data_IF_164544046299
#
_entry.id   IF_164544046299
#
_cell.length_a   1.000
_cell.length_b   1.000
_cell.length_c   1.000
_cell.angle_alpha   90.00
_cell.angle_beta   90.00
_cell.angle_gamma   90.00
#
_symmetry.space_group_name_H-M   'P 1'
#
loop_
_entity.id
_entity.type
_entity.pdbx_description
1 polymer ?
#
# COMPACT_ATOMS: atom_id res chain seq x y z
N UNK A 1 50.70 -40.03 0.29
CA UNK A 1 50.55 -39.46 -1.13
C UNK A 1 49.96 -39.40 -2.20
N UNK A 2 48.57 -40.11 -2.79
CA UNK A 2 47.20 -39.83 -3.14
C UNK A 2 46.43 -39.43 -2.43
N UNK A 3 46.38 -39.66 -0.98
CA UNK A 3 45.18 -38.66 -0.25
C UNK A 3 45.39 -37.46 0.36
N UNK A 4 46.85 -37.43 0.58
CA UNK A 4 47.15 -36.17 0.99
C UNK A 4 47.10 -34.68 0.14
N UNK A 5 47.15 -35.09 -1.20
CA UNK A 5 47.33 -34.02 -2.42
C UNK A 5 45.35 -34.07 -2.51
N UNK A 6 44.58 -35.04 -2.21
CA UNK A 6 42.99 -34.69 -2.06
C UNK A 6 42.78 -33.62 -0.66
N UNK A 7 43.71 -33.72 0.42
CA UNK A 7 43.31 -33.00 1.48
C UNK A 7 43.69 -31.63 0.94
N UNK A 8 45.01 -31.17 0.62
CA UNK A 8 45.48 -30.11 -0.42
C UNK A 8 44.62 -29.44 -1.15
N UNK A 9 43.78 -30.26 -1.83
CA UNK A 9 42.98 -29.56 -2.68
C UNK A 9 41.51 -28.79 -1.82
N UNK A 10 40.78 -29.66 -0.91
CA UNK A 10 39.68 -29.60 -0.24
C UNK A 10 40.42 -27.85 0.42
N UNK A 11 41.27 -27.86 0.93
CA UNK A 11 41.44 -27.06 2.25
C UNK A 11 42.02 -25.66 0.97
N UNK A 12 42.48 -25.63 -0.16
CA UNK A 12 43.17 -24.72 -1.06
C UNK A 12 41.10 -24.52 -1.39
N UNK A 13 40.20 -24.99 -1.89
CA UNK A 13 38.93 -24.52 -2.03
C UNK A 13 38.37 -24.21 -1.17
N UNK A 14 38.72 -24.23 0.38
CA UNK A 14 37.86 -23.98 1.34
C UNK A 14 38.62 -22.73 1.83
N UNK A 15 39.19 -22.47 1.67
CA UNK A 15 40.32 -21.03 1.37
C UNK A 15 39.83 -19.71 0.67
N UNK A 16 39.41 -20.11 -0.68
CA UNK A 16 39.19 -19.33 -1.32
C UNK A 16 37.57 -18.92 -1.40
N UNK A 17 36.84 -20.04 -0.19
CA UNK A 17 35.38 -20.03 -0.52
C UNK A 17 35.39 -18.67 1.16
N UNK A 18 36.71 -18.68 2.21
CA UNK A 18 37.08 -17.75 3.11
C UNK A 18 37.48 -16.15 2.57
N UNK A 19 38.11 -16.18 1.31
CA UNK A 19 38.32 -14.47 0.56
C UNK A 19 37.37 -13.61 -0.12
N UNK A 20 36.33 -14.33 -0.46
CA UNK A 20 35.39 -13.91 -1.22
C UNK A 20 34.17 -13.79 0.00
N UNK A 21 34.38 -14.55 1.24
CA UNK A 21 33.66 -13.81 2.28
C UNK A 21 33.60 -12.45 2.81
N UNK A 22 34.44 -11.50 2.18
CA UNK A 22 34.76 -10.36 2.68
C UNK A 22 35.16 -9.40 1.89
N UNK A 23 34.59 -8.99 0.70
CA UNK A 23 35.06 -7.71 -0.07
C UNK A 23 33.73 -7.14 -0.51
N UNK A 24 33.13 -6.09 0.05
CA UNK A 24 32.19 -5.13 -0.51
C UNK A 24 30.77 -5.54 -0.26
N UNK A 25 30.20 -5.48 1.29
CA UNK A 25 29.21 -4.85 1.79
C UNK A 25 28.72 -3.71 1.69
N UNK A 26 28.68 -3.20 0.06
CA UNK A 26 27.68 -2.45 -0.31
C UNK A 26 26.18 -2.95 -0.69
N UNK A 27 25.57 -3.25 0.33
CA UNK A 27 23.90 -2.98 -0.44
C UNK A 27 23.67 -2.69 0.32
N UNK A 28 23.26 -1.38 1.02
CA UNK A 28 22.29 -0.21 0.90
C UNK A 28 21.37 -0.40 0.03
N UNK A 29 20.21 -1.67 -0.35
CA UNK A 29 19.27 -0.92 -1.13
C UNK A 29 18.55 -1.60 0.01
N UNK A 30 17.97 -0.66 0.28
CA UNK A 30 16.30 -0.26 0.56
C UNK A 30 15.49 -0.43 -0.60
N UNK A 31 15.50 -1.98 -1.16
CA UNK A 31 14.54 -2.29 -1.91
C UNK A 31 13.25 -2.43 -1.24
N UNK A 32 12.27 -1.12 -1.39
CA UNK A 32 10.89 -1.14 -1.51
C UNK A 32 10.29 -2.04 -2.29
N UNK A 33 10.57 -3.28 -2.72
CA UNK A 33 9.93 -4.14 -3.25
C UNK A 33 8.26 -3.39 -3.01
N UNK A 34 8.00 -3.03 -4.14
CA UNK A 34 6.55 -2.43 -4.67
C UNK A 34 5.84 -3.60 -4.43
N UNK A 35 4.67 -2.99 -3.68
CA UNK A 35 4.14 -4.62 -2.67
C UNK A 35 3.00 -4.76 -3.82
N UNK A 36 3.26 -6.29 -4.43
CA UNK A 36 2.61 -7.16 -5.03
C UNK A 36 1.28 -8.15 -3.78
N UNK A 37 0.21 -7.74 -3.98
CA UNK A 37 -0.19 -8.20 -2.98
C UNK A 37 0.13 -9.76 -3.09
N UNK A 38 0.65 -10.52 -1.90
CA UNK A 38 0.34 -12.19 -1.43
C UNK A 38 -0.15 -12.93 -2.69
N UNK A 39 -0.88 -13.03 -3.29
CA UNK A 39 -1.86 -13.79 -4.15
C UNK A 39 -1.57 -12.90 -5.84
N UNK A 40 -0.56 -11.72 -5.95
CA UNK A 40 -0.65 -11.54 -7.69
C UNK A 40 0.36 -11.82 -7.97
N UNK A 41 0.25 -13.30 -8.74
CA UNK A 41 1.56 -14.19 -9.36
C UNK A 41 1.95 -13.24 -10.55
N UNK A 42 0.91 -12.86 -11.07
CA UNK A 42 1.59 -12.34 -12.37
C UNK A 42 2.40 -10.38 -11.92
N UNK A 43 2.23 -9.71 -11.72
CA UNK A 43 2.72 -8.44 -10.83
C UNK A 43 1.78 -7.61 -11.82
N UNK A 44 0.47 -7.76 -12.14
CA UNK A 44 -0.36 -6.87 -12.69
C UNK A 44 -1.08 -5.99 -11.74
N UNK A 45 -0.99 -6.32 -10.69
CA UNK A 45 -1.98 -5.33 -9.19
C UNK A 45 -3.72 -5.72 -9.76
N UNK A 46 -3.98 -6.69 -10.00
CA UNK A 46 -5.09 -7.81 -9.99
C UNK A 46 -4.53 -9.02 -9.48
N UNK A 47 -5.84 -9.34 -8.08
CA UNK A 47 -6.23 -10.44 -7.92
C UNK A 47 -7.02 -11.51 -8.42
N UNK A 48 -6.77 -11.80 -9.57
CA UNK A 48 -7.83 -12.51 -10.98
C UNK A 48 -7.54 -14.17 -10.85
N UNK A 49 -8.21 -14.16 -12.09
CA UNK A 49 -8.73 -15.81 -12.61
C UNK A 49 -7.10 -15.95 -13.25
N UNK A 50 -6.65 -15.33 -13.33
CA UNK A 50 -5.14 -15.31 -14.40
C UNK A 50 -3.80 -15.95 -13.27
N UNK A 51 -4.42 -14.97 -12.17
CA UNK A 51 -2.95 -15.27 -10.92
C UNK A 51 -3.81 -16.96 -10.74
N UNK A 52 -4.79 -17.42 -10.54
CA UNK A 52 -5.26 -18.92 -9.86
C UNK A 52 -4.48 -19.80 -10.95
N UNK A 53 -4.37 -19.43 -12.67
CA UNK A 53 -4.80 -20.07 -13.32
C UNK A 53 -2.94 -20.16 -13.59
N UNK A 54 -1.83 -19.06 -12.85
CA UNK A 54 -0.63 -19.31 -12.91
C UNK A 54 0.11 -20.10 -11.76
N UNK A 55 -0.98 -20.01 -10.62
CA UNK A 55 -0.67 -20.96 -9.15
C UNK A 55 -0.84 -22.39 -9.74
N UNK A 56 -1.91 -23.00 -10.35
CA UNK A 56 -2.01 -23.96 -11.11
C UNK A 56 -1.13 -24.55 -11.23
N UNK A 57 -0.59 -24.35 -13.19
CA UNK A 57 0.34 -24.38 -13.73
C UNK A 57 1.26 -24.25 -12.61
N UNK A 58 2.28 -23.86 -11.62
CA UNK A 58 3.41 -23.75 -10.85
C UNK A 58 2.84 -25.59 -10.29
N UNK A 59 2.05 -26.16 -9.85
CA UNK A 59 0.92 -27.06 -8.67
C UNK A 59 1.29 -28.42 -9.91
N UNK A 60 0.80 -27.56 -11.40
CA UNK A 60 0.88 -29.16 -12.53
C UNK A 60 2.91 -29.31 -12.80
N UNK A 61 3.73 -28.72 -12.06
CA UNK A 61 4.89 -28.76 -12.76
C UNK A 61 5.51 -27.93 -13.51
N UNK A 62 4.83 -27.06 -14.34
CA UNK A 62 4.88 -25.91 -15.09
C UNK A 62 6.06 -25.11 -14.25
N UNK A 63 6.78 -24.28 -14.97
CA UNK A 63 7.79 -23.06 -14.58
C UNK A 63 7.36 -21.87 -15.10
N UNK A 64 6.45 -21.03 -14.69
CA UNK A 64 6.10 -19.96 -15.48
C UNK A 64 6.80 -19.45 -14.84
N UNK A 65 7.00 -17.87 -15.34
CA UNK A 65 7.99 -16.57 -14.54
C UNK A 65 6.67 -16.15 -14.06
N UNK A 66 7.27 -16.90 -12.59
CA UNK A 66 5.87 -15.47 -11.20
C UNK A 66 6.57 -14.50 -10.83
N UNK A 67 6.35 -13.32 -10.22
CA UNK A 67 6.72 -12.17 -9.73
C UNK A 67 6.48 -12.78 -8.10
N UNK A 68 7.75 -12.71 -7.65
CA UNK A 68 7.71 -12.91 -6.11
C UNK A 68 8.07 -14.68 -5.94
N UNK A 69 9.07 -15.02 -5.49
CA UNK A 69 9.41 -16.67 -5.05
C UNK A 69 8.95 -16.57 -4.04
N UNK A 70 7.27 -17.20 -4.29
CA UNK A 70 6.98 -18.32 -2.33
C UNK A 70 6.45 -19.31 -3.02
N UNK A 71 6.66 -19.99 -2.08
CA UNK A 71 5.98 -21.29 -2.14
C UNK A 71 4.19 -21.47 -2.85
N UNK A 72 4.27 -21.28 -3.92
CA UNK A 72 2.79 -21.51 -3.95
C UNK A 72 2.35 -22.86 -4.02
N UNK A 73 0.92 -23.18 -3.30
CA UNK A 73 0.26 -24.12 -2.95
C UNK A 73 -1.10 -24.00 -3.21
N UNK A 74 -1.77 -24.73 -2.93
CA UNK A 74 -3.28 -25.26 -3.02
C UNK A 74 -4.00 -24.45 -2.12
N UNK A 75 -3.55 -23.89 -1.06
CA UNK A 75 -4.49 -23.07 -0.22
C UNK A 75 -4.67 -21.63 -0.82
N UNK A 76 -3.25 -20.66 -1.54
CA UNK A 76 -3.41 -19.71 -1.98
C UNK A 76 -3.99 -19.65 -3.50
N UNK A 77 -3.75 -20.38 -4.32
CA UNK A 77 -4.96 -20.96 -5.48
C UNK A 77 -5.93 -20.89 -5.02
N UNK A 78 -6.44 -21.83 -4.09
CA UNK A 78 -7.77 -21.47 -3.64
C UNK A 78 -8.37 -20.45 -2.82
N UNK A 79 -7.87 -19.55 -2.15
CA UNK A 79 -8.21 -18.46 -2.20
C UNK A 79 -8.24 -17.19 -3.58
N UNK A 80 -7.62 -17.74 -3.98
CA UNK A 80 -7.39 -16.92 -5.25
C UNK A 80 -8.73 -17.01 -5.79
N UNK A 81 -9.37 -17.95 -6.22
CA UNK A 81 -10.23 -18.47 -7.42
C UNK A 81 -11.31 -18.33 -6.16
N UNK A 82 -11.83 -18.72 -4.75
CA UNK A 82 -12.64 -17.76 -3.79
C UNK A 82 -13.02 -16.74 -4.10
N UNK A 83 -12.09 -15.64 -4.05
CA UNK A 83 -11.93 -14.05 -4.17
C UNK A 83 -12.54 -13.79 -5.68
N UNK A 84 -11.92 -14.49 -6.37
CA UNK A 84 -12.67 -14.46 -7.99
C UNK A 84 -13.77 -14.24 -8.45
N UNK A 85 -14.55 -15.88 -8.25
CA UNK A 85 -15.57 -16.22 -7.99
C UNK A 85 -16.72 -15.20 -7.54
N UNK A 86 -16.38 -15.07 -6.32
CA UNK A 86 -17.43 -14.45 -5.23
C UNK A 86 -17.73 -15.58 -4.60
N UNK A 87 -16.94 -16.76 -4.34
CA UNK A 87 -17.36 -17.97 -3.64
C UNK A 87 -17.08 -17.87 -2.19
N UNK A 88 -18.02 -17.26 -1.44
CA UNK A 88 -17.75 -16.80 -0.03
C UNK A 88 -17.46 -18.36 0.77
N UNK A 89 -16.96 -18.37 1.95
CA UNK A 89 -16.92 -19.14 1.93
C UNK A 89 -16.88 -18.43 4.35
N UNK A 90 -18.21 -18.37 4.91
CA UNK A 90 -18.39 -18.00 5.92
C UNK A 90 -18.30 -16.68 6.21
N UNK A 91 -18.80 -15.49 7.17
CA UNK A 91 -19.75 -14.86 7.53
C UNK A 91 -19.61 -13.52 6.88
N UNK A 92 -20.59 -12.83 6.84
CA UNK A 92 -20.57 -11.15 6.14
C UNK A 92 -19.49 -10.35 6.56
N UNK A 93 -18.75 -10.94 6.75
CA UNK A 93 -17.43 -9.82 7.80
C UNK A 93 -15.60 -9.48 7.05
N UNK A 94 -15.40 -10.17 6.11
CA UNK A 94 -14.39 -9.94 5.33
C UNK A 94 -14.54 -8.66 4.27
N UNK A 95 -14.04 -7.32 4.31
CA UNK A 95 -13.54 -6.28 3.44
C UNK A 95 -12.64 -6.61 2.36
N UNK A 96 -12.66 -5.41 1.35
CA UNK A 96 -12.08 -5.59 0.34
C UNK A 96 -10.39 -6.03 0.50
N UNK A 97 -10.06 -5.23 1.63
CA UNK A 97 -8.41 -4.69 1.62
C UNK A 97 -7.54 -5.91 1.64
N UNK A 98 -8.43 -6.67 2.54
CA UNK A 98 -7.55 -8.16 2.79
C UNK A 98 -6.97 -9.20 1.34
N UNK A 99 -5.58 -9.20 1.99
CA UNK A 99 -4.97 -9.62 2.81
C UNK A 99 -4.41 -8.46 3.60
N UNK A 100 -4.31 -7.79 4.90
CA UNK A 100 -3.34 -6.55 4.55
C UNK A 100 -2.73 -6.06 6.40
N UNK A 101 -2.88 -7.45 7.28
CA UNK A 101 -2.61 -7.77 8.46
C UNK A 101 -0.88 -7.74 8.69
N UNK A 102 0.06 -7.08 7.43
CA UNK A 102 1.62 -6.84 7.78
C UNK A 102 1.67 -5.57 7.14
N UNK A 103 2.63 -4.60 7.81
CA UNK A 103 3.34 -3.21 7.14
C UNK A 103 3.70 -3.42 5.64
N UNK A 104 4.19 -4.90 5.17
CA UNK A 104 4.29 -5.38 4.28
C UNK A 104 3.27 -5.33 3.06
N UNK A 105 1.91 -5.58 3.28
CA UNK A 105 1.10 -6.07 2.60
C UNK A 105 -0.24 -4.76 2.50
N UNK A 106 0.24 -3.59 3.34
CA UNK A 106 0.12 -2.36 3.38
C UNK A 106 -1.09 -1.46 2.63
N UNK A 107 -2.11 -1.20 2.40
CA UNK A 107 -3.03 -0.72 1.23
C UNK A 107 -2.60 0.56 1.23
N UNK A 108 -2.62 1.94 -0.07
CA UNK A 108 -2.09 2.59 0.00
C UNK A 108 -4.15 3.44 0.66
N UNK A 109 -3.71 4.71 1.33
CA UNK A 109 -5.08 5.29 1.79
C UNK A 109 -4.92 6.83 1.00
N UNK A 110 -5.93 7.25 0.24
CA UNK A 110 -5.81 8.43 -0.24
C UNK A 110 -5.86 9.69 0.78
N UNK A 111 -5.27 10.51 0.90
CA UNK A 111 -5.41 11.55 1.42
C UNK A 111 -6.85 12.51 1.17
N UNK A 112 -7.36 13.00 2.16
CA UNK A 112 -8.54 13.76 2.17
C UNK A 112 -9.75 13.29 1.58
N UNK A 113 -9.78 11.84 1.00
CA UNK A 113 -10.85 10.96 0.82
C UNK A 113 -11.99 11.18 1.49
N UNK A 114 -12.93 11.77 1.59
CA UNK A 114 -13.94 11.80 2.34
C UNK A 114 -15.54 11.85 2.21
N UNK A 115 -16.52 11.66 2.48
CA UNK A 115 -17.66 11.67 2.20
C UNK A 115 -18.18 12.71 1.34
N UNK A 116 -17.44 13.99 1.10
CA UNK A 116 -17.57 14.88 0.45
C UNK A 116 -16.85 15.11 -0.98
N UNK A 117 -15.78 14.54 -0.66
CA UNK A 117 -15.24 13.95 -2.15
C UNK A 117 -15.66 12.80 -2.72
N UNK A 118 -16.70 12.02 -2.16
CA UNK A 118 -17.52 11.29 -2.32
C UNK A 118 -18.65 11.61 -3.11
N UNK A 119 -18.86 12.39 -3.39
CA UNK A 119 -19.60 13.32 -4.71
C UNK A 119 -19.27 13.32 -6.18
N UNK A 120 -18.36 12.39 -6.18
CA UNK A 120 -17.68 11.69 -6.96
C UNK A 120 -18.24 10.27 -7.39
N UNK A 121 -18.41 9.59 -6.44
CA UNK A 121 -18.52 7.93 -6.44
C UNK A 121 -17.37 7.24 -6.09
N UNK A 122 -16.57 7.82 -5.34
CA UNK A 122 -15.12 7.15 -4.48
C UNK A 122 -15.51 7.23 -3.42
N UNK A 123 -15.08 6.01 -2.64
CA UNK A 123 -15.58 5.96 -1.27
C UNK A 123 -14.83 6.17 -0.34
N UNK A 124 -15.05 6.51 0.84
CA UNK A 124 -13.93 6.27 2.34
C UNK A 124 -13.38 4.71 2.65
N UNK A 125 -12.26 4.42 2.61
CA UNK A 125 -11.66 3.06 3.07
C UNK A 125 -12.79 2.51 3.85
N UNK A 126 -13.81 1.34 3.90
CA UNK A 126 -14.59 0.56 4.88
C UNK A 126 -13.88 -0.35 5.60
N UNK A 127 -13.32 -0.56 6.37
CA UNK A 127 -12.85 -1.96 7.51
C UNK A 127 -13.59 -2.76 8.27
N UNK A 128 -13.20 -4.04 8.30
CA UNK A 128 -13.62 -4.77 9.42
C UNK A 128 -12.71 -5.07 9.97
N UNK A 129 -12.68 -5.39 11.23
CA UNK A 129 -11.59 -6.15 11.91
C UNK A 129 -12.50 -7.92 12.03
N UNK A 130 -11.65 -8.97 10.45
CA UNK A 130 -12.76 -9.72 9.97
C UNK A 130 -12.23 -11.43 11.06
N UNK A 131 -10.98 -11.06 11.54
CA UNK A 131 -10.54 -12.50 12.23
C UNK A 131 -9.78 -12.07 13.61
N UNK A 132 -9.58 -12.91 14.70
CA UNK A 132 -9.04 -12.73 15.92
C UNK A 132 -7.73 -12.30 15.68
N UNK A 133 -7.26 -11.20 15.82
CA UNK A 133 -6.06 -10.27 16.12
C UNK A 133 -5.88 -9.71 14.85
N UNK A 134 -6.86 -9.32 14.16
CA UNK A 134 -6.67 -8.78 12.41
C UNK A 134 -5.94 -7.20 12.87
N UNK A 135 -5.35 -7.41 11.53
CA UNK A 135 -4.26 -5.84 12.10
C UNK A 135 -4.66 -5.17 10.49
N UNK A 136 -4.99 -3.95 10.41
CA UNK A 136 -5.40 -3.26 8.96
C UNK A 136 -4.46 -3.07 9.06
N UNK A 137 -3.13 -2.82 7.60
CA UNK A 137 -2.17 -1.98 7.55
C UNK A 137 -2.19 -0.88 6.22
N UNK A 138 -2.27 0.25 6.07
CA UNK A 138 -2.38 1.15 5.16
C UNK A 138 -0.70 2.02 5.37
N UNK A 139 -1.17 2.58 4.17
CA UNK A 139 0.32 3.53 3.89
C UNK A 139 -0.39 4.94 3.10
N UNK A 140 0.37 5.98 3.60
CA UNK A 140 0.54 7.03 2.53
C UNK A 140 1.50 8.17 2.70
N UNK A 141 1.60 8.86 1.60
CA UNK A 141 2.55 10.18 1.39
C UNK A 141 2.71 10.89 1.86
N UNK A 142 3.82 11.11 3.23
CA UNK A 142 3.60 12.25 4.08
C UNK A 142 4.93 13.18 3.35
N UNK A 143 4.57 14.33 3.61
CA UNK A 143 4.91 15.48 3.25
C UNK A 143 5.79 16.67 4.26
N UNK A 144 7.21 16.37 4.45
CA UNK A 144 7.60 17.19 5.77
C UNK A 144 7.16 18.74 6.05
N UNK A 145 6.27 18.78 7.29
CA UNK A 145 6.67 19.72 7.67
C UNK A 145 4.61 19.75 7.97
N UNK A 146 3.91 19.09 7.28
CA UNK A 146 2.67 19.05 6.88
C UNK A 146 1.96 18.29 8.33
N UNK A 147 0.83 18.60 8.96
CA UNK A 147 -0.14 18.23 9.96
C UNK A 147 -0.82 17.04 9.40
N UNK A 148 -0.88 15.94 9.90
CA UNK A 148 -1.78 14.76 9.09
C UNK A 148 -2.69 14.29 10.72
N UNK A 149 -4.24 13.89 9.80
CA UNK A 149 -5.12 13.47 10.93
C UNK A 149 -5.53 12.25 10.51
N UNK A 150 -5.39 11.02 11.45
CA UNK A 150 -5.99 9.77 11.07
C UNK A 150 -7.41 9.76 11.83
N UNK A 151 -8.50 9.57 11.14
CA UNK A 151 -9.55 9.22 11.56
C UNK A 151 -9.96 7.84 11.70
N UNK A 152 -10.90 6.85 12.35
CA UNK A 152 -11.68 6.18 12.60
C UNK A 152 -12.92 6.34 12.90
N UNK A 153 -14.03 6.34 11.92
CA UNK A 153 -15.51 5.87 12.56
C UNK A 153 -16.06 5.12 12.36
N UNK A 154 -16.06 4.88 13.72
CA UNK A 154 -17.34 3.40 13.98
C UNK A 154 -18.56 3.68 14.37
N UNK A 155 -18.69 4.96 15.10
CA UNK A 155 -20.18 5.68 15.12
C UNK A 155 -21.49 5.34 14.08
N UNK A 156 -22.03 4.26 14.60
CA UNK A 156 -23.05 3.46 13.48
C UNK A 156 -22.57 2.36 12.49
N UNK A 157 -21.34 2.20 12.88
CA UNK A 157 -20.87 0.74 11.93
C UNK A 157 -20.49 0.19 12.50
N UNK A 158 -20.09 -0.21 13.85
CA UNK A 158 -19.38 -1.22 14.61
C UNK A 158 -19.52 -0.94 16.19
N UNK A 159 -20.49 -1.08 16.81
CA UNK A 159 -20.78 -1.13 18.15
C UNK A 159 -19.74 -2.01 18.82
N UNK A 160 -19.23 -2.81 18.98
CA UNK A 160 -18.05 -3.77 19.01
C UNK A 160 -16.71 -3.67 18.99
N UNK A 161 -16.47 -2.44 17.94
CA UNK A 161 -15.51 -1.58 17.25
C UNK A 161 -14.72 -0.81 18.36
N UNK A 162 -13.45 -1.34 18.87
CA UNK A 162 -12.43 -0.29 19.48
C UNK A 162 -11.37 -0.54 18.74
N UNK A 163 -10.84 0.76 18.28
CA UNK A 163 -9.73 0.84 17.62
C UNK A 163 -8.71 1.69 17.44
N UNK A 164 -7.64 0.78 18.04
CA UNK A 164 -6.34 1.20 18.30
C UNK A 164 -5.44 1.61 16.95
N UNK A 165 -5.65 3.22 16.69
CA UNK A 165 -4.54 3.90 15.48
C UNK A 165 -3.20 3.78 16.24
N UNK A 166 -2.55 3.12 15.13
CA UNK A 166 -0.69 3.34 15.42
C UNK A 166 -0.20 3.83 14.39
N UNK A 167 0.31 5.01 14.27
CA UNK A 167 1.04 5.49 13.36
C UNK A 167 3.00 5.06 13.07
N UNK A 168 3.10 4.73 11.95
CA UNK A 168 4.79 4.20 12.74
C UNK A 168 5.46 4.88 10.61
N UNK A 169 6.87 5.00 11.43
CA UNK A 169 7.78 5.40 10.38
C UNK A 169 8.12 5.09 9.04
N UNK A 170 8.96 5.35 8.11
CA UNK A 170 9.61 5.11 6.94
C UNK A 170 9.71 3.10 6.53
N UNK A 171 10.22 2.73 7.72
CA UNK A 171 10.56 1.33 7.99
C UNK A 171 9.41 0.40 8.19
N UNK A 172 8.39 0.74 8.41
CA UNK A 172 7.00 0.09 8.88
C UNK A 172 7.50 -0.49 9.97
N UNK A 173 8.27 0.10 10.64
CA UNK A 173 8.54 -0.86 12.62
C UNK A 173 8.72 0.29 13.42
N UNK A 174 9.21 1.06 12.93
CA UNK A 174 9.74 2.40 13.90
C UNK A 174 7.78 2.82 14.41
N UNK A 175 7.49 2.72 15.81
CA UNK A 175 6.12 3.25 16.15
C UNK A 175 6.73 5.14 16.28
N UNK A 176 5.81 5.93 15.69
CA UNK A 176 5.91 6.98 16.28
C UNK A 176 5.06 8.27 16.69
N UNK A 177 3.53 7.41 16.79
CA UNK A 177 2.41 7.53 17.84
C UNK A 177 1.34 6.67 17.73
N UNK A 178 1.10 6.94 19.14
CA UNK A 178 -0.27 5.70 18.97
C UNK A 178 -1.34 6.63 19.64
N UNK A 179 -2.95 5.74 19.27
CA UNK A 179 -4.13 6.43 19.90
C UNK A 179 -4.88 5.32 20.18
N UNK A 180 -5.14 5.45 21.59
CA UNK A 180 -6.73 4.82 21.81
C UNK A 180 -7.14 5.31 23.16
N UNK A 181 -8.97 5.58 22.76
CA UNK A 181 -9.47 6.04 23.80
C UNK A 181 -10.11 5.11 24.88
N UNK A 182 -10.09 4.10 24.47
CA UNK A 182 -10.55 2.79 25.65
C UNK A 182 -11.66 2.75 25.51
N UNK A 183 -12.84 3.36 23.94
CA UNK A 183 -14.15 2.89 24.25
C UNK A 183 -14.83 2.30 22.94
N UNK A 184 -15.32 1.01 23.26
CA UNK A 184 -16.12 0.22 21.71
C UNK A 184 -17.32 1.35 21.63
N UNK A 185 -17.14 1.21 20.12
CA UNK A 185 -18.66 1.64 19.55
C UNK A 185 -17.79 3.56 19.14
N UNK A 186 -16.97 3.69 19.80
CA UNK A 186 -16.48 5.59 19.64
C UNK A 186 -15.53 5.89 18.39
N UNK A 187 -15.51 6.57 17.68
CA UNK A 187 -14.62 6.96 16.80
C UNK A 187 -13.10 7.58 17.25
N UNK A 188 -12.06 6.89 16.79
CA UNK A 188 -10.75 7.12 17.14
C UNK A 188 -10.16 8.39 16.36
N UNK A 189 -9.19 9.46 17.16
CA UNK A 189 -8.65 10.18 16.63
C UNK A 189 -7.02 10.52 16.69
N UNK A 190 -6.43 10.43 15.87
CA UNK A 190 -4.75 10.77 16.16
C UNK A 190 -4.40 11.83 15.40
N UNK A 191 -3.98 12.65 15.84
CA UNK A 191 -3.03 13.82 14.87
C UNK A 191 -1.78 13.74 15.38
N UNK A 192 -1.38 14.07 14.52
CA UNK A 192 0.29 14.03 14.03
C UNK A 192 1.08 15.02 13.40
N UNK A 193 1.96 16.15 14.04
CA UNK A 193 2.21 17.58 13.35
C UNK A 193 3.54 17.45 13.16
N UNK A 194 4.59 16.06 13.38
CA UNK A 194 5.67 15.99 13.11
C UNK A 194 6.16 14.70 12.25
N UNK A 195 5.41 15.61 10.60
CA UNK A 195 6.19 14.89 9.64
C UNK A 195 7.61 15.23 9.24
N UNK A 196 8.40 14.24 9.62
CA UNK A 196 9.81 15.08 9.89
C UNK A 196 10.87 15.38 7.73
N UNK A 197 9.98 14.11 6.97
CA UNK A 197 10.52 14.05 5.93
C UNK A 197 9.41 13.57 4.56
N UNK A 198 9.65 14.38 3.22
CA UNK A 198 8.95 13.78 2.59
C UNK A 198 9.30 12.02 2.59
N UNK A 199 8.22 10.80 2.52
CA UNK A 199 8.24 9.51 2.73
C UNK A 199 7.14 9.13 2.98
N UNK A 200 7.07 7.48 2.52
CA UNK A 200 6.07 6.75 2.73
C UNK A 200 5.65 6.07 4.05
N UNK A 201 4.56 6.73 5.26
CA UNK A 201 3.89 6.32 6.33
C UNK A 201 3.09 5.47 6.69
N UNK A 202 3.30 4.62 7.52
CA UNK A 202 2.27 3.61 7.66
C UNK A 202 1.60 3.70 9.15
N UNK A 203 0.08 3.69 8.53
CA UNK A 203 -1.12 3.35 10.02
C UNK A 203 -1.12 2.15 10.00
N UNK A 204 -1.62 1.72 11.01
CA UNK A 204 -1.69 0.30 11.75
C UNK A 204 -3.33 0.72 12.44
N UNK A 205 -4.34 -0.25 12.02
CA UNK A 205 -5.41 -0.56 13.18
C UNK A 205 -5.22 -1.79 13.51
N UNK A 206 -5.77 -1.84 14.67
CA UNK A 206 -5.87 -2.98 15.51
C UNK A 206 -7.48 -3.09 15.80
N UNK A 207 -7.89 -3.91 16.49
CA UNK A 207 -8.85 -4.19 17.78
C UNK A 207 -8.21 -3.90 19.14
N UNK A 208 -8.39 -3.23 20.08
CA UNK A 208 -8.18 -3.23 21.40
C UNK A 208 -8.51 -4.56 22.00
N UNK A 209 -9.48 -4.98 21.87
CA UNK A 209 -9.58 -6.57 22.11
C UNK A 209 -9.25 -7.51 20.69
N UNK A 210 -8.33 -8.50 21.12
CA UNK A 210 -7.74 -9.05 19.98
C UNK A 210 -9.31 -10.35 19.80
N UNK A 211 -9.93 -10.10 20.62
CA UNK A 211 -11.05 -11.14 20.67
C UNK A 211 -12.33 -10.34 19.96
N UNK A 212 -12.22 -9.50 19.62
CA UNK A 212 -13.18 -8.90 18.71
C UNK A 212 -12.90 -8.37 17.70
N UNK A 213 -13.87 -9.71 16.81
CA UNK A 213 -13.44 -9.44 15.05
C UNK A 213 -14.90 -10.01 15.21
N UNK A 214 -15.78 -10.01 14.08
CA UNK A 214 -17.07 -10.46 13.33
C UNK A 214 -17.54 -9.15 13.20
N UNK A 215 -18.75 -10.03 13.55
CA UNK A 215 -20.10 -9.23 13.38
C UNK A 215 -19.82 -7.56 14.36
N UNK A 216 -20.25 -6.47 13.50
CA UNK A 216 -20.15 -4.95 14.50
C UNK A 216 -18.73 -4.65 14.69
N UNK A 217 -17.81 -4.80 14.16
CA UNK A 217 -16.60 -4.72 14.17
C UNK A 217 -15.99 -3.44 13.03
N UNK A 218 -16.93 -3.34 12.26
CA UNK A 218 -16.68 -2.15 10.57
C UNK A 218 -16.25 -0.85 11.25
N UNK A 219 -15.51 -0.17 10.50
CA UNK A 219 -15.19 1.23 10.88
C UNK A 219 -14.89 1.46 9.16
N UNK A 220 -14.60 3.15 9.22
CA UNK A 220 -14.58 3.71 7.97
C UNK A 220 -13.03 4.44 8.36
N UNK A 221 -11.69 4.30 7.69
CA UNK A 221 -10.56 5.20 7.86
C UNK A 221 -10.25 6.44 6.91
N UNK A 222 -9.90 7.12 7.41
CA UNK A 222 -9.53 8.36 6.82
C UNK A 222 -8.31 9.28 6.87
N UNK A 223 -6.87 9.69 6.05
CA UNK A 223 -6.48 10.40 6.42
C UNK A 223 -6.19 11.61 6.19
N UNK A 224 -6.19 12.78 6.72
CA UNK A 224 -6.71 14.13 6.41
C UNK A 224 -5.12 15.07 6.36
N UNK A 225 -5.11 16.18 5.58
CA UNK A 225 -4.55 16.95 5.87
C UNK A 225 -5.44 18.12 5.56
N UNK A 226 -4.73 19.57 5.96
CA UNK A 226 -5.86 20.82 6.28
C UNK A 226 -5.93 21.39 4.93
N UNK A 227 -7.42 21.51 4.65
CA UNK A 227 -8.13 21.84 3.36
C UNK A 227 -7.88 23.43 2.70
N UNK A 228 -7.92 23.91 1.39
CA UNK A 228 -7.77 25.21 1.19
C UNK A 228 -9.60 25.33 0.83
N UNK A 229 -9.27 27.02 1.23
CA UNK A 229 -10.89 27.56 1.60
C UNK A 229 -11.85 27.05 0.20
N UNK A 230 -10.72 26.96 -1.10
CA UNK A 230 -11.25 26.48 -2.23
C UNK A 230 -10.51 25.87 -3.13
N UNK A 231 -10.71 24.39 -2.37
CA UNK A 231 -10.06 23.41 -3.57
C UNK A 231 -10.54 23.06 -4.72
N UNK A 232 -9.80 22.71 -5.50
CA UNK A 232 -10.00 21.21 -6.45
C UNK A 232 -9.29 20.43 -6.48
N UNK A 233 -9.12 19.43 -7.41
CA UNK A 233 -8.61 18.13 -7.43
C UNK A 233 -7.56 18.02 -8.60
N UNK A 234 -6.83 17.02 -8.42
CA UNK A 234 -5.76 16.54 -8.99
C UNK A 234 -6.05 14.69 -9.35
N UNK A 235 -6.35 14.47 -10.24
CA UNK A 235 -6.54 12.73 -10.63
C UNK A 235 -5.87 12.66 -12.40
N UNK A 236 -5.70 11.00 -12.58
CA UNK A 236 -4.29 10.67 -13.23
C UNK A 236 -4.32 9.15 -13.46
N UNK A 237 -3.54 9.17 -14.66
CA UNK A 237 -3.06 7.66 -14.79
C UNK A 237 -1.67 7.75 -14.56
N UNK A 238 -0.63 6.75 -14.68
CA UNK A 238 0.82 6.87 -14.62
C UNK A 238 1.01 5.06 -15.16
N UNK A 239 1.39 5.88 -16.46
CA UNK A 239 1.93 4.22 -16.56
C UNK A 239 3.77 4.21 -17.68
N UNK A 240 4.16 3.32 -18.18
CA UNK A 240 5.46 3.49 -18.56
C UNK A 240 4.91 3.20 -20.18
N UNK A 241 5.51 4.43 -20.84
CA UNK A 241 4.70 4.46 -22.17
C UNK A 241 5.49 3.75 -23.21
N UNK A 242 6.68 2.34 -23.01
CA UNK A 242 7.16 1.37 -24.03
C UNK A 242 6.28 -0.14 -23.47
N UNK A 243 6.38 -0.59 -22.26
CA UNK A 243 5.25 -1.57 -21.63
C UNK A 243 4.06 -1.64 -21.70
N UNK A 244 3.63 -0.31 -21.43
CA UNK A 244 2.20 0.28 -21.38
C UNK A 244 1.70 -0.13 -20.19
N UNK A 245 2.55 -0.70 -19.09
CA UNK A 245 2.08 -0.87 -17.91
C UNK A 245 1.59 0.37 -16.75
N UNK A 246 1.15 -0.29 -16.12
CA UNK A 246 0.79 0.77 -14.73
C UNK A 246 2.02 0.90 -13.98
N UNK A 247 2.26 1.93 -13.67
CA UNK A 247 3.87 2.33 -12.44
C UNK A 247 3.23 2.54 -10.80
N UNK A 248 3.06 1.47 -9.93
CA UNK A 248 2.85 1.48 -9.12
C UNK A 248 3.63 1.94 -7.98
N UNK A 249 3.07 2.22 -6.81
CA UNK A 249 4.00 3.04 -5.52
C UNK A 249 4.60 4.50 -5.94
N UNK A 250 4.49 4.71 -6.94
CA UNK A 250 5.20 6.07 -7.45
C UNK A 250 4.58 6.93 -6.43
N UNK A 251 5.34 7.97 -5.90
CA UNK A 251 5.34 8.78 -4.88
C UNK A 251 4.75 10.29 -5.79
N UNK A 252 3.64 10.85 -5.65
CA UNK A 252 3.15 11.83 -6.61
C UNK A 252 3.83 13.11 -5.36
N UNK A 253 3.72 14.18 -5.91
CA UNK A 253 3.88 15.35 -4.67
C UNK A 253 3.63 16.95 -5.83
N UNK A 254 2.94 17.62 -5.12
CA UNK A 254 2.73 19.27 -5.48
C UNK A 254 3.48 20.07 -4.65
N UNK A 255 4.22 21.32 -5.21
CA UNK A 255 4.84 21.86 -4.40
C UNK A 255 4.29 22.90 -3.55
N UNK A 256 2.02 22.79 -3.45
CA UNK A 256 1.41 23.02 -2.45
C UNK A 256 1.37 22.18 -1.24
N UNK A 257 2.21 21.08 -1.08
CA UNK A 257 2.51 20.31 -0.02
C UNK A 257 1.58 18.86 -0.22
N UNK A 258 0.68 18.61 -1.16
CA UNK A 258 -0.21 17.96 -1.40
C UNK A 258 0.44 16.53 -2.03
N UNK A 259 -0.31 15.33 -1.96
CA UNK A 259 0.41 14.40 -1.95
C UNK A 259 -0.33 13.15 -2.42
N UNK A 260 0.14 12.26 -3.44
CA UNK A 260 -0.71 10.86 -3.28
C UNK A 260 0.75 9.85 -3.81
N UNK A 261 0.01 8.46 -3.32
CA UNK A 261 0.97 7.31 -4.18
C UNK A 261 0.22 6.56 -4.99
N UNK A 262 0.77 6.17 -6.57
CA UNK A 262 -0.07 5.92 -7.16
C UNK A 262 -0.45 4.10 -7.17
N UNK A 263 -1.95 3.81 -7.02
CA UNK A 263 -2.40 3.13 -6.40
C UNK A 263 -4.06 2.64 -7.65
N UNK A 264 -3.13 1.49 -8.47
CA UNK A 264 -4.04 0.86 -9.53
C UNK A 264 -4.53 -0.82 -9.04
N UNK A 265 -5.22 -1.02 -8.54
CA UNK A 265 -6.15 -2.31 -8.18
C UNK A 265 -7.45 -2.15 -8.89
N UNK A 266 -7.89 -2.45 -9.75
CA UNK A 266 -9.55 -2.59 -10.61
C UNK A 266 -10.42 -3.03 -9.32
N UNK A 267 -9.82 -3.42 -8.41
CA UNK A 267 -10.94 -3.97 -7.27
C UNK A 267 -11.33 -2.73 -6.27
N UNK A 268 -10.87 -1.93 -6.09
CA UNK A 268 -10.73 -1.12 -5.39
C UNK A 268 -11.72 0.71 -5.48
N UNK A 269 -12.79 1.51 -5.40
CA UNK A 269 -13.33 2.49 -5.79
C UNK A 269 -12.76 3.99 -4.94
N UNK A 270 -11.81 3.77 -4.38
CA UNK A 270 -11.20 5.05 -3.25
C UNK A 270 -10.76 6.37 -4.57
N UNK A 271 -10.22 5.86 -5.79
CA UNK A 271 -9.81 6.74 -6.78
C UNK A 271 -9.97 6.32 -8.31
N UNK A 272 -10.72 7.19 -8.66
CA UNK A 272 -11.20 6.71 -10.01
C UNK A 272 -9.87 6.30 -11.50
N UNK A 273 -8.61 6.57 -10.80
CA UNK A 273 -7.65 6.68 -11.75
C UNK A 273 -6.41 5.98 -10.67
N UNK A 274 -5.51 6.44 -11.28
CA UNK A 274 -4.23 5.55 -10.91
C UNK A 274 -3.93 6.35 -9.60
N UNK A 275 -3.51 7.83 -9.46
CA UNK A 275 -3.84 8.54 -8.49
C UNK A 275 -5.02 9.51 -7.89
N UNK A 276 -5.41 10.05 -7.05
CA UNK A 276 -5.76 11.09 -6.52
C UNK A 276 -5.34 12.13 -5.67
N UNK A 277 -5.63 13.32 -5.77
CA UNK A 277 -5.03 14.24 -5.00
C UNK A 277 -6.21 15.43 -4.68
N UNK A 278 -7.01 15.18 -3.63
CA UNK A 278 -8.18 16.10 -3.43
C UNK A 278 -8.05 17.14 -2.65
N UNK A 279 -9.03 17.75 -2.68
CA UNK A 279 -9.06 19.38 -1.50
C UNK A 279 -7.23 20.11 -2.09
N UNK A 280 -7.16 20.38 -3.56
CA UNK A 280 -5.71 20.54 -3.32
C UNK A 280 -5.94 22.14 -3.81
N UNK A 281 -5.39 23.04 -3.48
CA UNK A 281 -5.69 24.30 -3.67
C UNK A 281 -5.65 25.02 -4.97
N UNK A 282 -6.46 25.94 -5.08
CA UNK A 282 -6.84 26.57 -6.63
C UNK A 282 -5.43 27.57 -7.23
N UNK A 283 -4.96 27.26 -8.08
CA UNK A 283 -3.79 27.84 -8.56
C UNK A 283 -2.79 27.01 -9.53
N UNK A 284 -1.59 27.60 -9.92
CA UNK A 284 -0.69 27.05 -10.77
C UNK A 284 0.35 26.61 -9.80
N UNK A 285 0.41 25.16 -9.72
CA UNK A 285 2.04 24.25 -9.29
C UNK A 285 2.59 23.29 -10.11
N UNK A 286 3.88 22.91 -9.36
CA UNK A 286 4.66 22.42 -9.49
C UNK A 286 4.41 20.59 -9.32
N UNK A 287 3.83 19.32 -10.29
CA UNK A 287 3.76 18.20 -10.16
C UNK A 287 4.85 17.58 -10.01
N UNK A 288 4.98 17.08 -9.41
CA UNK A 288 6.58 15.97 -9.16
C UNK A 288 6.42 14.33 -9.18
N UNK A 289 6.56 13.22 -9.87
CA UNK A 289 6.06 12.22 -9.81
C UNK A 289 7.73 11.18 -10.04
N UNK A 290 7.85 10.65 -8.64
CA UNK A 290 9.36 9.82 -8.72
C UNK A 290 8.78 8.29 -8.33
N UNK A 291 9.61 7.71 -8.86
CA UNK A 291 9.06 5.98 -9.08
C UNK A 291 10.44 5.63 -9.43
N UNK A 292 10.71 3.76 -8.46
CA UNK A 292 12.17 3.29 -8.47
C UNK A 292 12.73 2.23 -9.90
N UNK A 293 13.35 3.20 -10.69
CA UNK A 293 13.89 2.37 -12.15
C UNK A 293 12.86 3.70 -13.36
N UNK A 294 12.69 4.50 -12.90
CA UNK A 294 12.06 5.89 -14.11
C UNK A 294 12.85 7.29 -13.55
N UNK A 295 12.75 7.52 -14.48
CA UNK A 295 13.16 9.53 -15.00
C UNK A 295 12.13 10.05 -13.88
N UNK A 296 12.48 10.80 -12.52
CA UNK A 296 11.48 11.88 -12.13
C UNK A 296 10.51 12.82 -13.45
N UNK A 297 9.60 12.65 -13.34
CA UNK A 297 8.79 13.49 -13.61
C UNK A 297 8.84 14.56 -13.20
N UNK A 298 8.61 15.68 -14.08
CA UNK A 298 7.31 17.03 -13.97
C UNK A 298 6.91 17.65 -14.74
N UNK A 299 5.89 18.47 -14.32
CA UNK A 299 5.16 19.35 -15.01
C UNK A 299 4.70 20.63 -14.15
N UNK A 300 4.13 21.18 -14.69
CA UNK A 300 3.21 22.37 -14.29
C UNK A 300 1.90 21.66 -14.42
N UNK A 301 0.71 22.04 -13.47
CA UNK A 301 -0.64 21.68 -13.50
C UNK A 301 -1.10 23.08 -12.87
N UNK A 302 -2.49 23.12 -13.89
CA UNK A 302 -3.68 24.60 -12.95
C UNK A 302 -4.99 23.85 -12.63
N UNK A 303 -4.82 23.84 -11.05
CA UNK A 303 -5.79 23.46 -10.37
C UNK A 303 -6.95 24.45 -10.45
N UNK A 304 -8.51 24.48 -10.98
CA UNK A 304 -9.49 25.24 -11.09
C UNK A 304 -10.64 25.27 -9.57
N UNK A 305 -11.18 25.80 -9.17
CA UNK A 305 -11.69 25.83 -7.50
C UNK A 305 -13.12 24.87 -8.38
N UNK A 306 -13.33 24.10 -7.28
CA UNK A 306 -14.22 22.90 -7.41
C UNK A 306 -14.36 22.06 -8.85
N UNK A 307 -13.43 22.15 -9.11
CA UNK A 307 -12.98 21.31 -10.73
C UNK A 307 -12.43 20.16 -10.92
N UNK A 308 -12.31 19.27 -11.29
CA UNK A 308 -10.99 18.10 -11.42
C UNK A 308 -10.24 18.01 -12.43
N UNK A 309 -9.12 18.68 -12.09
CA UNK A 309 -7.94 18.37 -13.37
C UNK A 309 -7.66 17.04 -13.65
N UNK A 310 -7.41 16.50 -14.73
CA UNK A 310 -6.78 14.98 -15.10
C UNK A 310 -5.59 15.33 -15.56
N UNK A 311 -4.85 14.65 -15.31
CA UNK A 311 -3.46 14.83 -15.27
C UNK A 311 -2.51 13.18 -15.84
N UNK A 312 -2.59 12.90 -16.78
CA UNK A 312 -1.80 11.43 -17.27
C UNK A 312 -0.59 11.18 -17.17
N UNK A 313 0.50 10.56 -17.07
CA UNK A 313 1.77 10.77 -16.74
C UNK A 313 2.47 9.71 -17.17
N UNK A 314 3.36 10.00 -18.35
CA UNK A 314 4.57 9.04 -18.54
C UNK A 314 5.59 9.10 -17.97
N UNK A 315 5.79 7.34 -17.37
CA UNK A 315 6.88 7.32 -17.24
C UNK A 315 7.81 6.80 -17.88
N UNK A 316 9.09 7.74 -17.84
CA UNK A 316 9.97 6.97 -18.90
C UNK A 316 11.46 5.77 -17.76
N UNK A 317 11.67 4.69 -18.18
CA UNK A 317 12.36 4.19 -17.26
C UNK A 317 13.81 4.87 -17.42
N UNK A 318 14.56 4.37 -16.33
CA UNK A 318 16.47 5.32 -16.51
C UNK A 318 17.21 4.50 -17.63
#
# INVERSE_FOLDING_TARGET
MKLEKKLLRLLKVFIFCLIFLFSLASFASSQHTYMIPELDFNGDCAVDLTDAILGMRVLTGENPVINGTKNIGVKEITDILRKTAHLRPEPDNYDEYEEDDKFSQARVIVINNSADSAKNGDSVQPHNFHDAGDEDWMMFYGIAGQIYTVHAETESLGSNCDPVIELYDTDGVTLLKSKNDGIEGKNETLLWKDCSRDDIYYVRLRSFSPDAFGEDTAYELTVYNPEATFPGDIIGNIFDPYSEKKVLGARIKTNANRSAISNYCYCYFYCRRDFCIYFHPAGTFTLTVEASGYKTFSTEVTVRQLETTLVDIEMIPE
#
